data_IF_514119322784
#
_entry.id   IF_514119322784
#
_cell.length_a   1.000
_cell.length_b   1.000
_cell.length_c   1.000
_cell.angle_alpha   90.00
_cell.angle_beta   90.00
_cell.angle_gamma   90.00
#
_symmetry.space_group_name_H-M   'P 1'
#
loop_
_entity.id
_entity.type
_entity.pdbx_description
1 polymer ?
#
# COMPACT_ATOMS: atom_id res chain seq x y z
N UNK A 1 -5.36 26.75 -17.89
CA UNK A 1 -4.88 25.04 -19.01
C UNK A 1 -5.94 24.29 -17.69
N UNK A 2 -7.10 23.45 -18.26
CA UNK A 2 -7.59 22.79 -17.54
C UNK A 2 -7.09 21.09 -18.16
N UNK A 3 -6.33 20.50 -16.72
CA UNK A 3 -5.92 18.97 -17.41
C UNK A 3 -7.18 18.51 -17.09
N UNK A 4 -7.70 18.17 -18.52
CA UNK A 4 -8.58 17.04 -18.76
C UNK A 4 -8.10 15.70 -17.68
N UNK A 5 -8.95 15.03 -16.84
CA UNK A 5 -8.79 14.26 -15.94
C UNK A 5 -9.26 12.79 -16.81
N UNK A 6 -9.13 12.66 -18.18
CA UNK A 6 -9.29 11.47 -19.10
C UNK A 6 -8.78 10.07 -18.53
N UNK A 7 -9.50 9.07 -18.75
CA UNK A 7 -9.17 7.50 -18.50
C UNK A 7 -9.73 6.92 -19.80
N UNK A 8 -8.68 7.06 -20.92
CA UNK A 8 -9.66 6.68 -21.99
C UNK A 8 -8.96 4.78 -22.04
N UNK A 9 -8.30 4.58 -21.21
CA UNK A 9 -7.78 2.95 -21.28
C UNK A 9 -7.95 2.68 -20.37
N UNK A 10 -9.12 1.74 -20.62
CA UNK A 10 -10.17 0.51 -19.97
C UNK A 10 -9.87 -1.06 -19.49
N UNK A 11 -9.59 -1.34 -18.81
CA UNK A 11 -9.27 -2.77 -18.46
C UNK A 11 -10.45 -3.55 -18.78
N UNK A 12 -10.61 -4.86 -19.80
CA UNK A 12 -11.66 -5.58 -20.02
C UNK A 12 -12.11 -6.69 -18.95
N UNK A 13 -11.46 -6.60 -17.97
CA UNK A 13 -11.56 -7.38 -17.23
C UNK A 13 -12.12 -7.22 -15.91
N UNK A 14 -12.06 -6.29 -15.47
CA UNK A 14 -12.88 -5.24 -14.10
C UNK A 14 -12.94 -3.67 -14.73
N UNK A 15 -12.96 -3.40 -15.69
CA UNK A 15 -13.78 -2.09 -16.39
C UNK A 15 -12.96 -0.83 -15.53
N UNK A 16 -12.48 -1.27 -15.15
CA UNK A 16 -11.33 0.21 -14.37
C UNK A 16 -10.22 1.04 -15.66
N UNK A 17 -10.33 1.84 -15.44
CA UNK A 17 -10.03 2.73 -16.44
C UNK A 17 -8.30 3.57 -16.05
N UNK A 18 -8.29 3.89 -17.04
CA UNK A 18 -6.29 4.55 -16.61
C UNK A 18 -6.11 5.64 -17.85
N UNK A 19 -5.63 6.30 -17.08
CA UNK A 19 -5.14 7.91 -17.98
C UNK A 19 -4.00 7.12 -18.82
N UNK A 20 -3.26 6.05 -18.78
CA UNK A 20 -2.13 5.73 -19.60
C UNK A 20 -1.76 4.21 -19.76
N UNK A 21 -1.77 3.89 -21.09
CA UNK A 21 -2.01 2.56 -21.90
C UNK A 21 -1.03 1.87 -21.03
N UNK A 22 0.48 2.38 -20.43
CA UNK A 22 1.14 1.43 -19.97
C UNK A 22 0.91 0.79 -18.37
N UNK A 23 -0.25 2.05 -18.09
CA UNK A 23 -0.39 1.87 -16.54
C UNK A 23 -1.85 0.58 -16.82
N UNK A 24 -2.39 0.82 -17.65
CA UNK A 24 -3.50 -0.66 -17.73
C UNK A 24 -2.48 -1.77 -17.97
N UNK A 25 -1.69 -1.66 -19.15
CA UNK A 25 -0.34 -3.17 -19.22
C UNK A 25 0.17 -3.52 -18.05
N UNK A 26 0.37 -2.54 -17.34
CA UNK A 26 0.92 -2.73 -15.95
C UNK A 26 -0.29 -3.34 -14.77
N UNK A 27 -1.29 -3.17 -14.67
CA UNK A 27 -2.44 -3.55 -13.90
C UNK A 27 -3.12 -4.70 -14.96
N UNK A 28 -3.02 -5.15 -16.05
CA UNK A 28 -3.27 -6.33 -16.85
C UNK A 28 -2.36 -7.63 -15.97
N UNK A 29 -1.02 -7.01 -15.80
CA UNK A 29 -0.21 -8.06 -14.69
C UNK A 29 -1.18 -9.03 -14.04
N UNK A 30 -1.96 -7.91 -12.60
CA UNK A 30 -2.21 -8.28 -12.16
C UNK A 30 -3.59 -9.61 -11.98
N UNK A 31 -4.31 -9.65 -13.30
CA UNK A 31 -4.80 -10.47 -13.72
C UNK A 31 -4.58 -11.89 -14.10
N UNK A 32 -3.19 -11.89 -15.21
CA UNK A 32 -2.98 -12.63 -15.40
C UNK A 32 -1.87 -13.40 -14.27
N UNK A 33 -1.59 -12.61 -13.82
CA UNK A 33 -0.35 -13.49 -12.49
C UNK A 33 0.73 -13.15 -12.75
N UNK A 34 1.46 -12.82 -14.18
CA UNK A 34 2.62 -12.54 -14.70
C UNK A 34 2.98 -11.56 -13.90
N UNK A 35 4.45 -11.73 -13.28
CA UNK A 35 5.96 -11.86 -12.43
C UNK A 35 6.84 -11.98 -13.06
N UNK A 36 7.30 -10.72 -13.79
CA UNK A 36 8.58 -10.30 -14.55
C UNK A 36 9.64 -9.98 -13.65
N UNK A 37 9.62 -9.93 -12.65
CA UNK A 37 10.47 -9.39 -11.98
C UNK A 37 10.92 -10.65 -10.60
N UNK A 38 12.08 -10.74 -10.66
CA UNK A 38 12.95 -12.09 -9.75
C UNK A 38 13.61 -11.63 -9.00
N UNK A 39 13.77 -11.49 -7.57
CA UNK A 39 14.42 -11.57 -6.79
C UNK A 39 15.83 -12.70 -6.77
N UNK A 40 16.65 -12.32 -7.09
CA UNK A 40 18.13 -13.23 -7.04
C UNK A 40 18.39 -13.94 -5.62
N UNK A 41 18.07 -13.23 -4.60
CA UNK A 41 18.45 -13.33 -3.22
C UNK A 41 17.21 -14.64 -2.61
N UNK A 42 16.30 -14.29 -3.38
CA UNK A 42 14.88 -15.41 -2.58
C UNK A 42 14.06 -15.74 -2.95
N UNK A 43 14.46 -15.82 -4.59
CA UNK A 43 13.89 -16.42 -5.81
C UNK A 43 12.05 -16.38 -5.71
N UNK A 44 11.27 -14.65 -5.14
CA UNK A 44 10.06 -14.28 -5.10
C UNK A 44 10.24 -13.46 -6.52
N UNK A 45 9.53 -13.64 -7.15
CA UNK A 45 8.65 -12.75 -8.09
C UNK A 45 7.74 -11.78 -7.96
N UNK A 46 7.78 -10.46 -8.96
CA UNK A 46 6.68 -9.43 -8.79
C UNK A 46 6.47 -8.69 -10.11
N UNK A 47 5.07 -8.32 -10.28
CA UNK A 47 4.79 -7.88 -11.07
C UNK A 47 5.64 -6.84 -11.62
N UNK A 48 5.81 -5.81 -11.08
CA UNK A 48 5.93 -4.75 -11.59
C UNK A 48 7.94 -4.57 -10.80
N UNK A 49 8.81 -3.69 -11.77
CA UNK A 49 10.52 -3.41 -11.46
C UNK A 49 10.40 -2.55 -9.63
N UNK A 50 9.46 -1.79 -9.76
CA UNK A 50 9.70 -0.82 -8.34
C UNK A 50 9.43 -1.17 -7.35
N UNK A 51 8.04 -2.78 -7.49
CA UNK A 51 8.64 -3.71 -6.14
C UNK A 51 9.41 -4.21 -6.30
N UNK A 52 10.34 -5.20 -6.29
CA UNK A 52 11.28 -5.66 -6.93
C UNK A 52 12.20 -4.67 -5.99
N UNK A 53 12.91 -3.76 -6.56
CA UNK A 53 13.71 -2.79 -5.73
C UNK A 53 13.28 -2.21 -4.33
N UNK A 54 11.82 -2.33 -4.08
CA UNK A 54 11.47 -2.00 -2.73
C UNK A 54 11.81 -3.59 -1.77
N UNK A 55 11.64 -4.23 -2.22
CA UNK A 55 12.10 -5.62 -1.67
C UNK A 55 12.85 -5.81 -1.59
N UNK A 56 14.25 -5.30 -2.53
CA UNK A 56 15.30 -6.02 -2.44
C UNK A 56 15.81 -5.16 -0.97
N UNK A 57 15.55 -4.30 -0.68
CA UNK A 57 15.74 -2.97 0.14
C UNK A 57 15.59 -3.83 1.25
N UNK A 58 15.08 -4.82 1.92
CA UNK A 58 15.04 -6.14 2.77
C UNK A 58 15.94 -6.50 3.06
N UNK A 59 16.21 -7.21 1.86
CA UNK A 59 17.58 -7.92 2.11
C UNK A 59 19.34 -6.81 2.37
N UNK A 60 19.04 -5.71 1.64
CA UNK A 60 20.06 -4.99 2.11
C UNK A 60 20.23 -4.50 2.98
N UNK A 61 19.25 -4.09 3.41
CA UNK A 61 18.73 -3.52 4.81
C UNK A 61 18.61 -1.91 4.68
N UNK A 62 18.54 -1.31 3.58
CA UNK A 62 18.87 0.08 3.42
C UNK A 62 17.31 0.50 3.70
N UNK A 63 17.75 2.14 4.20
CA UNK A 63 16.74 2.87 4.92
C UNK A 63 16.62 4.01 4.13
N UNK A 64 16.59 4.37 2.72
CA UNK A 64 17.16 5.85 2.33
C UNK A 64 16.19 6.88 3.26
N UNK A 65 15.34 6.18 3.86
CA UNK A 65 13.74 7.40 4.10
C UNK A 65 13.99 7.83 5.68
N UNK A 66 14.70 8.98 6.12
CA UNK A 66 15.00 9.21 7.42
C UNK A 66 13.72 9.79 7.81
N UNK A 67 13.70 9.53 9.13
CA UNK A 67 13.02 10.41 10.14
C UNK A 67 13.46 11.93 10.47
N UNK A 68 12.44 13.51 10.68
CA UNK A 68 13.35 14.64 10.80
C UNK A 68 13.06 14.81 12.16
N UNK A 69 12.37 14.02 12.68
CA UNK A 69 12.19 14.28 14.51
C UNK A 69 12.52 13.18 15.07
N UNK A 70 12.97 12.11 14.96
CA UNK A 70 13.89 11.02 15.69
C UNK A 70 14.94 10.17 14.55
N UNK A 71 15.50 9.68 15.16
CA UNK A 71 16.64 8.48 14.46
C UNK A 71 16.32 7.64 13.65
N UNK A 72 15.20 7.41 13.52
CA UNK A 72 14.64 6.05 12.67
C UNK A 72 14.33 6.05 11.22
N UNK A 73 15.06 5.33 10.65
CA UNK A 73 15.15 5.03 9.14
C UNK A 73 14.00 3.84 8.69
N UNK A 74 13.68 4.43 7.63
CA UNK A 74 12.44 3.04 6.67
C UNK A 74 12.88 2.74 5.56
N UNK A 75 12.56 1.58 5.20
CA UNK A 75 12.74 1.30 3.87
C UNK A 75 11.92 1.69 2.30
N UNK A 76 10.78 2.70 3.26
CA UNK A 76 9.32 2.43 2.07
C UNK A 76 9.12 3.86 2.85
N UNK A 77 9.24 5.22 1.31
CA UNK A 77 8.49 6.01 1.95
C UNK A 77 6.98 6.39 2.72
N UNK A 78 5.95 5.24 2.12
CA UNK A 78 4.95 5.23 3.23
C UNK A 78 4.55 4.57 4.57
N UNK A 79 5.76 4.24 4.82
CA UNK A 79 5.93 3.49 6.31
C UNK A 79 6.72 4.95 7.01
N UNK A 80 7.79 6.13 6.39
CA UNK A 80 8.16 6.81 7.12
C UNK A 80 6.47 7.85 7.40
N UNK A 81 6.05 7.95 6.27
CA UNK A 81 4.47 8.92 6.26
C UNK A 81 3.68 8.88 7.43
N UNK A 82 3.45 7.12 7.56
CA UNK A 82 2.60 6.28 8.63
C UNK A 82 3.37 6.84 9.87
N UNK A 83 4.37 6.66 10.43
CA UNK A 83 5.65 7.03 11.17
C UNK A 83 5.59 8.61 11.82
N UNK A 84 5.33 9.74 10.77
CA UNK A 84 5.64 10.76 11.27
C UNK A 84 4.32 10.98 11.79
N UNK A 85 2.94 10.31 11.95
CA UNK A 85 1.77 10.27 12.48
C UNK A 85 1.67 9.85 13.72
N UNK A 86 2.61 9.46 14.39
CA UNK A 86 3.22 9.00 15.53
C UNK A 86 3.56 10.58 16.78
N UNK A 87 4.23 10.96 15.90
CA UNK A 87 4.84 12.42 16.08
C UNK A 87 4.20 13.67 16.64
N UNK A 88 3.07 13.46 15.10
CA UNK A 88 2.19 14.58 15.08
C UNK A 88 0.62 14.34 15.81
N UNK A 89 0.54 13.28 16.25
CA UNK A 89 -0.66 12.63 16.76
C UNK A 89 -1.90 12.87 15.62
N UNK A 90 -1.55 12.58 14.26
CA UNK A 90 -2.36 12.55 13.27
C UNK A 90 -3.52 11.42 12.86
N UNK A 91 -4.31 11.42 13.00
CA UNK A 91 -5.60 10.12 13.38
C UNK A 91 -6.25 10.27 12.11
N UNK A 92 -6.28 9.62 10.68
CA UNK A 92 -7.33 10.35 9.88
C UNK A 92 -8.50 9.36 9.86
N UNK A 93 -8.14 8.23 10.48
CA UNK A 93 -9.49 7.06 10.52
C UNK A 93 -10.17 6.93 11.31
N UNK A 94 -11.17 7.95 11.53
CA UNK A 94 -12.25 8.44 12.15
C UNK A 94 -13.55 6.44 12.24
N UNK A 95 -13.66 6.22 13.69
CA UNK A 95 -14.69 5.07 13.56
C UNK A 95 -16.40 6.12 13.27
N UNK A 96 -17.28 5.31 12.28
CA UNK A 96 -18.56 5.71 12.11
C UNK A 96 -19.04 5.20 13.35
N UNK A 97 -18.99 4.66 14.38
CA UNK A 97 -20.04 3.95 15.29
C UNK A 97 -19.08 4.33 16.61
N UNK A 98 -18.32 5.42 16.83
CA UNK A 98 -17.71 6.49 17.98
C UNK A 98 -16.85 6.98 17.83
N UNK A 99 -16.63 7.93 18.75
CA UNK A 99 -15.83 9.00 18.63
C UNK A 99 -14.12 8.91 18.84
N UNK A 100 -13.92 7.44 18.10
CA UNK A 100 -12.52 7.12 18.30
C UNK A 100 -11.85 7.26 17.04
N UNK A 101 -11.05 7.62 16.97
CA UNK A 101 -9.95 8.05 15.56
C UNK A 101 -8.54 6.97 16.04
N UNK A 102 -8.01 6.58 14.48
CA UNK A 102 -6.67 6.31 14.30
C UNK A 102 -5.83 6.81 13.54
N UNK A 103 -4.53 6.25 13.49
CA UNK A 103 -3.37 6.54 12.75
C UNK A 103 -3.02 5.61 11.48
N UNK A 104 -3.85 4.87 11.78
CA UNK A 104 -3.88 3.55 10.66
C UNK A 104 -5.14 2.84 10.28
N UNK A 105 -5.94 2.88 9.35
CA UNK A 105 -7.00 2.52 8.43
C UNK A 105 -6.98 0.83 9.06
N UNK A 106 -6.33 -0.07 8.95
CA UNK A 106 -5.86 -1.44 9.37
C UNK A 106 -6.47 -1.78 10.77
N UNK A 107 -5.98 -0.50 11.54
CA UNK A 107 -6.55 -0.55 13.36
C UNK A 107 -7.90 -0.27 13.09
N UNK A 108 -8.27 0.57 12.24
CA UNK A 108 -9.73 1.15 12.52
C UNK A 108 -10.79 -0.18 12.16
N UNK A 109 -9.96 -0.87 11.24
CA UNK A 109 -11.38 -2.29 10.31
C UNK A 109 -10.90 -2.99 11.79
N UNK A 110 -9.78 -3.53 12.00
CA UNK A 110 -9.87 -4.46 13.17
C UNK A 110 -10.69 -3.77 14.51
N UNK A 111 -10.58 -2.53 14.61
CA UNK A 111 -11.71 -1.87 15.98
C UNK A 111 -12.91 -1.75 15.11
N UNK A 112 -13.42 -1.65 14.21
CA UNK A 112 -14.85 -1.81 13.87
C UNK A 112 -15.53 -3.58 13.93
N UNK A 113 -14.30 -4.22 13.91
CA UNK A 113 -15.11 -5.79 14.83
C UNK A 113 -15.84 -5.92 15.91
N UNK A 114 -14.97 -5.04 17.09
CA UNK A 114 -15.91 -4.58 18.12
C UNK A 114 -16.95 -4.32 18.18
N UNK A 115 -17.72 -3.42 17.23
CA UNK A 115 -18.94 -3.20 17.39
C UNK A 115 -19.73 -4.13 16.73
N UNK A 116 -19.59 -4.81 15.15
CA UNK A 116 -20.14 -5.87 14.69
C UNK A 116 -19.97 -7.20 15.42
N UNK A 117 -18.97 -7.34 16.58
CA UNK A 117 -19.20 -9.01 17.13
C UNK A 117 -17.83 -9.93 16.25
N UNK A 118 -18.11 -9.69 14.75
CA UNK A 118 -17.31 -10.05 14.07
C UNK A 118 -16.29 -11.20 14.40
N UNK A 119 -15.97 -12.55 14.40
CA UNK A 119 -14.67 -13.25 14.76
C UNK A 119 -14.00 -14.49 13.72
N UNK A 120 -13.36 -13.89 12.78
CA UNK A 120 -13.27 -14.34 11.44
C UNK A 120 -12.01 -15.09 11.84
N UNK A 121 -11.59 -15.50 12.62
CA UNK A 121 -10.31 -16.19 13.15
C UNK A 121 -11.02 -17.03 14.17
N UNK A 122 -10.82 -18.35 13.25
CA UNK A 122 -11.03 -20.01 14.41
C UNK A 122 -9.85 -20.41 14.51
N UNK A 123 -9.81 -21.01 15.68
CA UNK A 123 -8.80 -21.69 16.33
C UNK A 123 -9.03 -23.42 15.53
N UNK A 124 -7.91 -23.87 14.84
CA UNK A 124 -7.79 -25.08 14.67
C UNK A 124 -7.30 -26.49 15.31
#
# INVERSE_FOLDING_TARGET
MPYTGERPYQCSQCYKAFSQKNTLIEHMRTHTGEKLYLCSQCGKAFSQNGDLINHMRKHTGEKPYKCSQCDKAFSLKKVLNIHQRTHTGEKPYQCSQCDKAFSLKTILITHQRTHTGERPYQCS
#
